data_IF_163046268875
#
_entry.id   IF_163046268875
#
_cell.length_a   1.000
_cell.length_b   1.000
_cell.length_c   1.000
_cell.angle_alpha   90.00
_cell.angle_beta   90.00
_cell.angle_gamma   90.00
#
_symmetry.space_group_name_H-M   'P 1'
#
loop_
_entity.id
_entity.type
_entity.pdbx_description
1 polymer ?
#
# COMPACT_ATOMS: atom_id res chain seq x y z
N UNK A 1 2.97 -39.36 38.68
CA UNK A 1 2.41 -38.66 38.02
C UNK A 1 1.98 -36.89 37.62
N UNK A 2 3.61 -36.18 37.40
CA UNK A 2 3.93 -35.01 37.87
C UNK A 2 3.92 -34.77 36.08
N UNK A 3 5.28 -35.46 35.48
CA UNK A 3 5.60 -34.72 34.06
C UNK A 3 4.78 -34.37 32.96
N UNK A 4 3.76 -35.17 33.03
CA UNK A 4 2.59 -34.74 31.81
C UNK A 4 2.09 -33.50 32.44
N UNK A 5 1.50 -32.83 33.45
CA UNK A 5 1.33 -31.82 33.61
C UNK A 5 1.92 -30.40 33.23
N UNK A 6 3.04 -30.91 33.46
CA UNK A 6 4.33 -29.80 33.24
C UNK A 6 4.59 -29.87 31.55
N UNK A 7 4.50 -30.58 30.78
CA UNK A 7 4.52 -30.82 29.59
C UNK A 7 2.61 -29.57 28.99
N UNK A 8 1.73 -29.80 29.21
CA UNK A 8 0.59 -29.18 29.00
C UNK A 8 0.65 -27.87 29.18
N UNK A 9 1.54 -27.24 30.59
CA UNK A 9 1.32 -26.32 31.26
C UNK A 9 2.93 -25.17 30.01
N UNK A 10 3.65 -25.88 29.42
CA UNK A 10 4.72 -25.57 29.05
C UNK A 10 4.16 -25.16 27.52
N UNK A 11 3.60 -26.31 26.88
CA UNK A 11 2.57 -25.64 25.91
C UNK A 11 1.71 -24.61 25.38
N UNK A 12 0.82 -24.68 27.12
CA UNK A 12 0.17 -23.58 27.16
C UNK A 12 1.02 -22.21 26.90
N UNK A 13 1.64 -22.35 27.45
CA UNK A 13 3.01 -20.87 27.81
C UNK A 13 3.69 -20.73 26.62
N UNK A 14 4.25 -21.43 25.95
CA UNK A 14 4.22 -21.33 24.46
C UNK A 14 3.16 -20.93 23.40
N UNK A 15 2.28 -20.90 23.79
CA UNK A 15 0.94 -20.65 22.67
C UNK A 15 0.71 -19.44 23.16
N UNK A 16 0.06 -19.54 24.59
CA UNK A 16 0.27 -18.10 24.67
C UNK A 16 1.25 -16.76 24.78
N UNK A 17 2.74 -16.84 24.33
CA UNK A 17 3.78 -16.38 24.06
C UNK A 17 4.17 -15.97 22.68
N UNK A 18 3.83 -17.20 21.52
CA UNK A 18 3.57 -17.03 20.01
C UNK A 18 1.87 -16.27 19.77
N UNK A 19 1.01 -16.10 20.59
CA UNK A 19 0.01 -15.87 20.17
C UNK A 19 0.25 -13.66 20.74
N UNK A 20 0.55 -13.98 21.70
CA UNK A 20 1.53 -12.54 22.23
C UNK A 20 2.23 -11.56 21.30
N UNK A 21 3.33 -12.76 20.79
CA UNK A 21 3.75 -12.31 19.79
C UNK A 21 3.66 -11.48 18.17
N UNK A 22 2.31 -12.47 18.14
CA UNK A 22 1.54 -12.33 16.81
C UNK A 22 0.33 -11.33 16.96
N UNK A 23 0.10 -10.89 18.34
CA UNK A 23 -0.38 -9.62 18.34
C UNK A 23 0.36 -8.36 18.57
N UNK A 24 0.98 -8.46 19.11
CA UNK A 24 2.27 -7.58 19.17
C UNK A 24 2.74 -7.08 17.46
N UNK A 25 2.89 -7.78 16.52
CA UNK A 25 3.34 -7.43 15.10
C UNK A 25 1.99 -6.97 14.15
N UNK A 26 0.74 -7.43 15.12
CA UNK A 26 -0.26 -6.64 14.49
C UNK A 26 0.11 -4.79 14.68
N UNK A 27 0.72 -4.71 13.91
CA UNK A 27 1.03 -2.91 14.34
C UNK A 27 -0.37 -2.23 13.80
N UNK A 28 -0.27 -1.64 14.96
CA UNK A 28 -1.77 -0.34 15.18
C UNK A 28 -2.18 -0.11 13.44
N UNK A 29 -3.25 -0.05 12.92
CA UNK A 29 -4.26 -0.43 12.01
C UNK A 29 -4.93 1.64 12.25
N UNK A 30 -3.90 2.16 12.70
CA UNK A 30 -4.48 3.67 13.89
C UNK A 30 -3.52 5.01 13.30
N UNK A 31 -2.34 4.74 12.75
CA UNK A 31 -1.47 6.06 12.15
C UNK A 31 -2.62 6.83 11.54
N UNK A 32 -3.69 7.55 12.58
CA UNK A 32 -4.30 9.00 12.13
C UNK A 32 -3.09 9.70 11.47
N UNK A 33 -2.52 9.58 10.72
CA UNK A 33 -2.21 11.01 9.50
C UNK A 33 -2.84 12.17 9.93
N UNK A 34 -2.23 13.24 10.31
CA UNK A 34 -2.88 14.66 10.56
C UNK A 34 -3.76 14.85 9.25
N UNK A 35 -5.10 15.12 9.86
CA UNK A 35 -5.80 15.36 8.83
C UNK A 35 -5.15 17.55 8.27
N UNK A 36 -5.00 17.63 7.29
CA UNK A 36 -4.99 19.18 6.75
C UNK A 36 -3.88 19.44 6.82
N UNK A 37 -3.04 20.17 5.84
CA UNK A 37 -3.26 20.88 4.86
C UNK A 37 -2.69 21.12 2.95
N UNK A 38 -3.43 20.25 2.79
CA UNK A 38 -2.96 19.87 1.10
C UNK A 38 -3.43 18.65 0.20
N UNK A 39 -3.62 17.87 0.82
CA UNK A 39 -4.92 16.60 0.13
C UNK A 39 -6.02 17.26 -0.87
N UNK A 40 -6.32 18.49 -0.48
CA UNK A 40 -7.90 19.38 -1.11
C UNK A 40 -7.40 19.09 -2.60
N UNK A 41 -6.33 19.79 -2.99
CA UNK A 41 -6.15 19.92 -3.99
C UNK A 41 -5.80 19.19 -5.14
N UNK A 42 -5.44 18.26 -4.66
CA UNK A 42 -4.81 17.15 -5.31
C UNK A 42 -5.79 15.64 -5.19
N UNK A 43 -6.50 15.94 -4.62
CA UNK A 43 -8.07 15.21 -4.77
C UNK A 43 -8.93 15.42 -5.42
N UNK A 44 -8.97 16.71 -6.52
CA UNK A 44 -9.69 17.24 -7.20
C UNK A 44 -8.78 16.88 -8.33
N UNK A 45 -7.65 16.42 -8.82
CA UNK A 45 -7.21 15.86 -9.86
C UNK A 45 -7.30 14.20 -10.08
N UNK A 46 -7.81 13.65 -8.99
CA UNK A 46 -7.57 12.45 -9.25
C UNK A 46 -9.06 11.81 -9.27
N UNK A 47 -9.41 11.46 -10.82
CA UNK A 47 -10.55 10.53 -11.03
C UNK A 47 -10.63 9.11 -10.07
N UNK A 48 -11.20 9.26 -9.22
CA UNK A 48 -11.54 7.64 -8.01
C UNK A 48 -12.17 7.00 -9.04
N UNK A 49 -12.91 6.91 -9.77
CA UNK A 49 -14.17 5.81 -10.46
C UNK A 49 -13.92 5.42 -11.49
N UNK A 50 -13.75 6.70 -12.61
CA UNK A 50 -13.98 6.84 -13.62
C UNK A 50 -12.68 7.33 -14.76
N UNK A 51 -11.60 7.43 -14.01
CA UNK A 51 -10.08 7.38 -15.58
C UNK A 51 -10.03 6.54 -15.81
N UNK A 52 -9.28 6.50 -17.01
CA UNK A 52 -8.82 5.24 -18.25
C UNK A 52 -7.43 5.48 -17.18
N UNK A 53 -7.01 4.36 -16.70
CA UNK A 53 -5.72 3.87 -16.22
C UNK A 53 -4.94 3.35 -17.24
N UNK A 54 -3.59 4.15 -17.42
CA UNK A 54 -2.80 3.68 -18.39
C UNK A 54 -1.82 2.91 -17.36
N UNK A 55 -1.06 2.02 -17.89
CA UNK A 55 0.65 1.65 -17.04
C UNK A 55 1.54 1.70 -17.67
N UNK A 56 2.16 2.48 -17.04
CA UNK A 56 3.67 2.43 -17.39
C UNK A 56 4.26 1.40 -17.68
N UNK A 57 5.93 1.33 -18.43
CA UNK A 57 6.63 -0.21 -18.45
C UNK A 57 6.96 -0.35 -16.99
N UNK A 58 7.35 0.71 -16.20
CA UNK A 58 8.36 0.33 -15.12
C UNK A 58 7.17 -0.19 -14.23
N UNK A 59 5.89 0.61 -14.08
CA UNK A 59 5.01 -0.08 -13.35
C UNK A 59 4.32 -1.35 -13.15
N UNK A 60 4.40 -2.06 -14.46
CA UNK A 60 3.69 -3.06 -14.59
C UNK A 60 4.99 -4.26 -14.63
N UNK A 61 6.27 -3.57 -14.80
CA UNK A 61 7.58 -4.62 -14.27
C UNK A 61 7.03 -4.60 -12.83
N UNK A 62 7.08 -3.64 -12.03
CA UNK A 62 6.62 -3.59 -10.07
C UNK A 62 5.55 -4.28 -9.59
N UNK A 63 4.44 -3.91 -10.88
CA UNK A 63 3.01 -4.89 -10.24
C UNK A 63 3.35 -6.58 -10.33
N UNK A 64 3.98 -6.97 -11.06
CA UNK A 64 4.30 -8.39 -11.25
C UNK A 64 5.60 -9.01 -10.40
N UNK A 65 6.23 -8.44 -10.37
CA UNK A 65 7.11 -8.63 -9.42
C UNK A 65 7.08 -8.31 -7.77
N UNK A 66 6.23 -7.97 -7.67
CA UNK A 66 5.39 -7.45 -6.44
C UNK A 66 4.55 -8.18 -5.46
N UNK A 67 3.72 -8.97 -6.99
CA UNK A 67 2.51 -9.52 -7.11
C UNK A 67 1.27 -8.82 -6.46
N UNK A 68 1.56 -7.48 -7.03
CA UNK A 68 0.60 -6.39 -7.27
C UNK A 68 -0.85 -6.53 -8.38
N UNK A 69 -1.38 -6.87 -8.73
CA UNK A 69 -2.76 -6.73 -9.79
C UNK A 69 -3.09 -5.25 -9.86
N UNK A 70 -3.85 -5.18 -11.01
CA UNK A 70 -4.92 -4.27 -11.37
C UNK A 70 -6.04 -4.01 -10.67
N UNK A 71 -6.45 -5.17 -9.73
CA UNK A 71 -7.58 -4.90 -8.98
C UNK A 71 -7.27 -3.91 -8.15
N UNK A 72 -5.98 -4.50 -7.41
CA UNK A 72 -5.72 -3.65 -5.98
C UNK A 72 -5.18 -2.19 -6.33
N UNK A 73 -4.18 -2.25 -7.72
CA UNK A 73 -4.49 -0.83 -7.95
C UNK A 73 -5.32 0.10 -7.89
N UNK A 74 -6.58 -0.43 -8.49
CA UNK A 74 -7.92 -0.08 -8.20
C UNK A 74 -8.27 0.50 -7.33
N UNK A 75 -8.26 -0.33 -6.28
CA UNK A 75 -9.06 -0.50 -5.08
C UNK A 75 -7.96 1.27 -4.11
N UNK A 76 -6.83 1.14 -4.19
CA UNK A 76 -5.90 1.74 -4.02
C UNK A 76 -6.43 3.35 -4.27
N UNK A 77 -6.44 3.27 -5.80
CA UNK A 77 -7.36 4.45 -6.62
C UNK A 77 -8.54 5.17 -5.74
N UNK A 78 -9.23 4.24 -5.76
CA UNK A 78 -10.48 4.82 -4.87
C UNK A 78 -10.81 4.71 -3.50
N UNK A 79 -10.22 3.91 -2.77
CA UNK A 79 -10.32 4.20 -1.40
C UNK A 79 -8.91 4.92 -0.73
N UNK A 80 -7.47 4.94 -1.14
CA UNK A 80 -6.37 5.09 -0.91
C UNK A 80 -6.27 6.70 -0.35
N UNK A 81 -5.33 6.92 0.30
CA UNK A 81 -5.26 8.09 1.20
C UNK A 81 -3.94 8.97 0.19
N UNK A 82 -3.91 10.17 -0.07
CA UNK A 82 -2.77 10.54 -0.63
C UNK A 82 -1.70 11.72 0.11
N UNK A 83 -0.39 11.02 -0.31
CA UNK A 83 0.64 11.56 0.79
C UNK A 83 1.15 12.43 0.17
N UNK A 84 1.01 13.53 0.53
CA UNK A 84 1.02 15.05 0.12
C UNK A 84 2.36 15.54 0.34
N UNK A 85 3.39 14.94 1.10
CA UNK A 85 4.62 14.96 1.20
C UNK A 85 5.66 14.17 0.36
N UNK A 86 5.29 13.37 -0.49
CA UNK A 86 5.61 13.10 -1.49
C UNK A 86 5.24 13.13 -2.96
N UNK A 87 4.24 14.17 -3.02
CA UNK A 87 3.57 15.07 -4.46
C UNK A 87 5.01 15.24 -4.83
N UNK A 88 5.33 15.11 -6.16
CA UNK A 88 6.46 15.58 -7.18
C UNK A 88 5.59 16.64 -8.38
N UNK A 89 5.98 17.81 -8.09
CA UNK A 89 5.51 18.46 -9.46
C UNK A 89 7.15 19.17 -9.94
N UNK A 90 6.94 18.94 -11.62
CA UNK A 90 8.06 18.76 -12.40
C UNK A 90 7.36 19.43 -13.39
N UNK A 91 8.55 19.23 -14.05
CA UNK A 91 8.66 20.17 -16.16
C UNK A 91 7.71 18.66 -16.47
N UNK A 92 7.50 17.55 -16.28
CA UNK A 92 7.08 16.32 -17.04
C UNK A 92 5.29 16.33 -16.27
N UNK A 93 4.78 17.53 -15.30
CA UNK A 93 3.78 16.94 -14.96
C UNK A 93 3.80 16.72 -13.35
N UNK A 94 3.20 16.83 -12.81
CA UNK A 94 2.74 16.27 -10.97
C UNK A 94 2.30 14.81 -11.11
N UNK A 95 3.27 14.36 -10.33
CA UNK A 95 2.90 13.09 -9.56
C UNK A 95 1.97 12.99 -8.20
N UNK A 96 1.30 12.26 -7.81
CA UNK A 96 0.53 12.16 -7.00
C UNK A 96 0.47 10.64 -6.46
N UNK A 97 1.17 10.70 -5.34
CA UNK A 97 1.10 9.25 -4.80
C UNK A 97 0.08 8.86 -3.06
N UNK A 98 -0.51 7.55 -3.85
CA UNK A 98 -1.85 6.89 -2.89
C UNK A 98 -1.29 5.86 -2.08
N UNK A 99 -1.72 5.86 -1.12
CA UNK A 99 -0.72 4.92 -0.13
C UNK A 99 -2.43 3.96 0.46
N UNK A 100 -2.25 2.71 0.39
CA UNK A 100 -3.44 2.23 0.84
C UNK A 100 -2.78 0.50 1.63
N UNK A 101 -4.07 -0.24 2.10
CA UNK A 101 -3.64 -1.66 2.15
C UNK A 101 -4.67 -2.70 1.14
N UNK A 102 -3.71 -3.26 0.03
CA UNK A 102 -4.75 -4.06 -0.50
C UNK A 102 -5.51 -5.32 0.04
N UNK A 103 -6.42 -6.02 -1.02
CA UNK A 103 -7.01 -6.46 0.08
C UNK A 103 -6.59 -8.42 0.59
N UNK A 104 -5.18 -8.62 0.14
CA UNK A 104 -4.82 -9.52 0.34
C UNK A 104 -3.26 -8.73 1.66
N UNK A 105 -3.56 -7.78 2.22
CA UNK A 105 -2.78 -7.18 3.40
C UNK A 105 -1.69 -6.33 3.04
N UNK A 106 -1.13 -6.20 1.82
CA UNK A 106 0.38 -5.54 1.87
C UNK A 106 -0.04 -4.05 1.69
N UNK A 107 0.39 -3.26 2.22
CA UNK A 107 0.61 -1.92 2.60
C UNK A 107 1.65 -1.18 1.09
N UNK A 108 0.58 -0.85 0.34
CA UNK A 108 1.30 -0.21 -1.01
C UNK A 108 1.09 1.18 -1.27
N UNK A 109 1.95 2.11 -1.76
CA UNK A 109 2.17 3.32 -2.59
C UNK A 109 2.16 2.75 -4.04
N UNK A 110 1.14 3.58 -4.74
CA UNK A 110 0.84 3.80 -5.96
C UNK A 110 1.24 5.11 -6.34
N UNK A 111 1.47 5.79 -7.45
CA UNK A 111 2.04 6.54 -8.21
C UNK A 111 1.70 6.88 -9.41
N UNK A 112 0.14 8.06 -9.26
CA UNK A 112 -0.15 8.79 -10.22
C UNK A 112 0.41 9.55 -11.21
N UNK A 113 -0.25 9.53 -12.47
CA UNK A 113 -0.05 10.95 -12.91
C UNK A 113 -1.31 11.69 -13.32
N UNK A 114 -2.14 11.78 -13.25
CA UNK A 114 -3.14 12.91 -14.34
C UNK A 114 -2.64 13.73 -15.44
N UNK A 115 -3.52 13.14 -16.43
CA UNK A 115 -3.66 13.80 -17.46
C UNK A 115 -4.90 14.13 -18.04
N UNK A 116 -4.94 14.75 -19.27
CA UNK A 116 -6.00 15.68 -19.50
C UNK A 116 -6.56 14.19 -20.03
N UNK A 117 -8.10 14.93 -20.53
CA UNK A 117 -9.75 13.78 -20.43
C UNK A 117 -9.45 12.54 -20.28
N UNK A 118 -9.24 12.92 -18.34
CA UNK A 118 -9.68 11.59 -17.22
C UNK A 118 -9.12 10.44 -17.78
N UNK A 119 -7.72 10.64 -18.36
CA UNK A 119 -6.32 9.76 -18.22
C UNK A 119 -5.74 9.67 -16.64
N UNK A 120 -5.77 8.91 -16.62
CA UNK A 120 -4.15 8.31 -15.47
C UNK A 120 -3.31 7.77 -15.84
N UNK A 121 -2.04 7.70 -15.57
CA UNK A 121 -1.03 7.05 -15.70
C UNK A 121 0.06 6.51 -14.64
N UNK A 122 -0.01 4.92 -14.69
CA UNK A 122 0.33 4.54 -13.20
C UNK A 122 2.07 4.88 -13.67
N UNK A 123 2.61 4.98 -12.58
CA UNK A 123 3.73 5.44 -12.53
C UNK A 123 4.83 4.61 -12.59
N UNK A 124 4.18 4.35 -11.23
CA UNK A 124 5.15 3.11 -10.55
C UNK A 124 4.29 2.09 -9.23
N UNK A 125 4.38 1.01 -8.69
CA UNK A 125 3.70 0.59 -7.29
C UNK A 125 4.88 0.48 -6.72
N UNK A 126 4.65 0.35 -5.45
CA UNK A 126 5.32 0.04 -3.88
C UNK A 126 5.27 -0.50 -3.20
N UNK A 127 5.30 -1.63 -2.37
CA UNK A 127 5.67 -2.33 -1.49
C UNK A 127 6.23 -1.43 -0.55
N UNK A 128 5.58 -0.88 0.48
CA UNK A 128 6.29 -0.31 1.54
C UNK A 128 6.57 -1.20 2.94
N UNK A 129 6.50 -2.47 2.79
CA UNK A 129 6.61 -2.92 3.97
C UNK A 129 7.92 -4.12 3.55
N UNK A 130 7.80 -4.52 1.81
CA UNK A 130 9.31 -5.37 1.55
C UNK A 130 9.67 -5.27 0.30
N UNK A 131 10.86 -5.36 0.54
CA UNK A 131 11.94 -4.72 -0.53
C UNK A 131 12.19 -6.22 -1.59
N UNK A 132 11.17 -5.78 -2.32
CA UNK A 132 11.99 -7.10 -3.56
C UNK A 132 13.29 -6.43 -4.35
N UNK A 133 13.71 -8.12 -4.80
CA UNK A 133 14.68 -7.40 -5.49
C UNK A 133 14.53 -7.77 -7.08
N UNK A 134 13.76 -6.34 -7.52
CA UNK A 134 13.94 -6.28 -9.43
C UNK A 134 14.52 -5.84 -10.10
N UNK A 135 14.81 -6.03 -11.09
CA UNK A 135 15.50 -5.10 -11.99
C UNK A 135 14.48 -4.71 -13.44
N UNK A 136 13.90 -3.68 -12.96
CA UNK A 136 12.83 -2.82 -14.14
C UNK A 136 13.36 -1.74 -14.94
N UNK A 137 13.63 -1.82 -16.22
CA UNK A 137 13.67 -1.25 -17.05
C UNK A 137 13.06 -0.17 -17.17
#
# INVERSE_FOLDING_TARGET
MGKQKYTYLLAILVLAVLFWINRGQRGDAGSKAPAGAGSGGYESMIDRQGARLIFSKHARCRMGCRQIDEQEVREIIASGRINADKVEDSRKGISIPLEGVTRDGQRVRIVVAPKKNREMVLVTVIDLDTEWACECP
#
